data_IF_090818068515
#
_entry.id   IF_090818068515
#
_cell.length_a   1.000
_cell.length_b   1.000
_cell.length_c   1.000
_cell.angle_alpha   90.00
_cell.angle_beta   90.00
_cell.angle_gamma   90.00
#
_symmetry.space_group_name_H-M   'P 1'
#
loop_
_entity.id
_entity.type
_entity.pdbx_description
1 polymer ?
#
# COMPACT_ATOMS: atom_id res chain seq x y z
N UNK A 1 -14.03 -5.44 -4.01
CA UNK A 1 -12.76 -4.02 -4.16
C UNK A 1 -13.77 -2.74 -4.32
N UNK A 2 -13.51 -2.26 -3.30
CA UNK A 2 -14.15 -0.10 -3.27
C UNK A 2 -13.18 0.64 -3.50
N UNK A 3 -12.26 0.68 -3.81
CA UNK A 3 -11.08 1.42 -4.39
C UNK A 3 -10.73 1.64 -3.40
N UNK A 4 -10.12 3.44 -2.98
CA UNK A 4 -9.56 4.21 -2.16
C UNK A 4 -10.75 4.26 -1.04
N UNK A 5 -12.05 3.77 -1.09
CA UNK A 5 -13.06 4.07 -0.15
C UNK A 5 -13.21 2.34 0.63
N UNK A 6 -12.60 1.93 0.35
CA UNK A 6 -12.17 0.79 1.53
C UNK A 6 -10.69 0.66 2.15
N UNK A 7 -10.80 0.34 3.55
CA UNK A 7 -10.18 0.35 3.85
C UNK A 7 -9.72 -0.94 5.26
N UNK A 8 -8.87 -1.25 5.69
CA UNK A 8 -9.12 -2.00 7.42
C UNK A 8 -8.89 -0.88 8.20
N UNK A 9 -9.74 -1.40 9.36
CA UNK A 9 -9.30 -0.88 10.88
C UNK A 9 -8.07 -1.55 11.29
N UNK A 10 -7.65 -2.66 11.10
CA UNK A 10 -6.49 -2.90 11.99
C UNK A 10 -5.54 -3.86 10.81
N UNK A 11 -4.96 -2.95 9.79
CA UNK A 11 -4.19 -3.50 8.76
C UNK A 11 -2.77 -4.22 9.60
N UNK A 12 -2.60 -5.61 9.83
CA UNK A 12 -1.81 -6.32 10.50
C UNK A 12 -0.82 -5.66 10.01
N UNK A 13 -0.05 -5.49 8.78
CA UNK A 13 1.19 -5.20 8.62
C UNK A 13 1.63 -3.89 9.66
N UNK A 14 0.60 -2.96 9.72
CA UNK A 14 1.01 -1.80 10.61
C UNK A 14 0.88 -2.58 11.96
N UNK A 15 0.06 -3.27 12.50
CA UNK A 15 -0.23 -3.78 13.76
C UNK A 15 1.53 -4.12 14.18
N UNK A 16 2.28 -4.93 13.69
CA UNK A 16 3.52 -5.71 13.64
C UNK A 16 4.67 -4.18 13.80
N UNK A 17 4.57 -2.99 13.57
CA UNK A 17 5.63 -2.31 13.37
C UNK A 17 5.16 -0.81 14.38
N UNK A 18 3.74 -0.99 15.01
CA UNK A 18 3.38 0.10 15.63
C UNK A 18 2.70 1.55 14.99
N UNK A 19 2.65 0.80 13.98
CA UNK A 19 1.52 2.16 12.55
C UNK A 19 0.43 2.20 13.26
N UNK A 20 0.27 3.85 13.12
CA UNK A 20 -1.37 4.04 13.64
C UNK A 20 -2.19 4.60 12.28
N UNK A 21 -2.67 3.49 11.71
CA UNK A 21 -3.72 4.08 10.63
C UNK A 21 -4.48 5.06 10.95
N UNK A 22 -4.89 5.99 10.09
CA UNK A 22 -6.04 7.19 10.26
C UNK A 22 -7.47 6.32 10.48
N UNK A 23 -7.52 5.21 10.24
CA UNK A 23 -8.83 4.48 9.95
C UNK A 23 -8.80 3.87 11.49
N UNK A 24 -7.89 3.57 12.53
CA UNK A 24 -7.69 3.30 13.54
C UNK A 24 -8.99 2.94 14.30
N UNK A 25 -9.29 3.81 14.82
CA UNK A 25 -10.60 4.42 15.55
C UNK A 25 -12.18 4.00 15.28
N UNK A 26 -12.57 3.46 13.64
CA UNK A 26 -13.78 3.45 13.06
C UNK A 26 -14.37 2.20 13.84
N UNK A 27 -15.27 2.04 13.51
CA UNK A 27 -15.66 0.19 13.74
C UNK A 27 -16.27 -0.63 12.99
N UNK A 28 -15.91 -1.79 12.91
CA UNK A 28 -15.49 -3.06 12.35
C UNK A 28 -14.46 -3.45 11.94
N UNK A 29 -13.54 -4.24 11.08
CA UNK A 29 -12.63 -5.03 10.79
C UNK A 29 -12.03 -4.46 9.38
N UNK A 30 -13.37 -4.50 8.40
CA UNK A 30 -13.56 -3.69 7.14
C UNK A 30 -14.51 -2.46 7.27
N UNK A 31 -14.07 -1.50 6.71
CA UNK A 31 -14.37 -0.48 6.40
C UNK A 31 -14.46 0.40 5.36
N UNK A 32 -15.96 0.86 4.72
CA UNK A 32 -16.30 1.93 3.79
C UNK A 32 -16.05 3.16 4.16
N UNK A 33 -15.22 4.48 3.91
CA UNK A 33 -15.23 5.69 4.21
C UNK A 33 -15.73 6.35 2.93
N UNK A 34 -16.23 7.35 2.92
CA UNK A 34 -16.57 8.47 2.18
C UNK A 34 -15.17 9.43 2.09
N UNK A 35 -14.93 9.43 -0.22
CA UNK A 35 -13.72 9.40 0.06
C UNK A 35 -12.89 10.98 0.79
N UNK A 36 -14.07 12.03 0.92
CA UNK A 36 -13.88 13.33 1.54
C UNK A 36 -13.25 13.14 2.76
N UNK A 37 -13.53 12.75 3.79
CA UNK A 37 -12.49 12.05 5.31
C UNK A 37 -11.62 11.56 4.90
N UNK A 38 -10.59 11.39 3.31
CA UNK A 38 -9.39 11.47 3.47
C UNK A 38 -8.63 12.94 3.12
N UNK A 39 -9.55 13.97 3.14
CA UNK A 39 -9.44 15.37 3.03
C UNK A 39 -8.63 15.44 4.35
N UNK A 40 -9.73 15.22 5.38
CA UNK A 40 -9.72 15.51 6.84
C UNK A 40 -8.62 15.07 7.47
N UNK A 41 -7.79 13.41 6.69
CA UNK A 41 -7.13 12.61 7.55
C UNK A 41 -5.81 12.95 7.41
N UNK A 42 -5.76 13.65 5.75
CA UNK A 42 -4.36 13.62 4.92
C UNK A 42 -3.20 12.98 5.62
N UNK A 43 -3.54 11.74 5.42
CA UNK A 43 -2.43 10.74 5.59
C UNK A 43 -1.32 11.47 4.42
N UNK A 44 0.19 11.02 5.12
CA UNK A 44 1.16 11.68 4.65
C UNK A 44 2.06 9.83 3.56
N UNK A 45 1.47 8.80 3.69
CA UNK A 45 1.69 7.55 3.15
C UNK A 45 0.32 7.28 2.66
N UNK A 46 -0.41 6.57 1.70
CA UNK A 46 -0.73 6.05 0.89
C UNK A 46 -0.33 4.83 0.62
N UNK A 47 -0.43 3.11 1.51
CA UNK A 47 -0.68 1.77 0.45
C UNK A 47 -1.71 1.62 0.14
N UNK A 48 -1.75 1.21 -1.05
CA UNK A 48 -2.97 0.67 -2.03
C UNK A 48 -2.88 -0.64 -1.82
N UNK A 49 -3.72 -1.61 -2.06
CA UNK A 49 -3.43 -2.95 -2.09
C UNK A 49 -3.49 -3.40 -3.68
N UNK A 50 -2.63 -4.12 -4.42
CA UNK A 50 -2.36 -4.35 -5.67
C UNK A 50 -4.02 -5.30 -6.11
N UNK A 51 -4.44 -5.55 -5.63
CA UNK A 51 -5.50 -6.47 -5.91
C UNK A 51 -6.72 -5.22 -6.60
N UNK A 52 -6.82 -4.04 -6.02
CA UNK A 52 -7.45 -2.80 -5.74
C UNK A 52 -7.08 -1.58 -7.08
N UNK A 53 -6.21 -2.03 -7.17
CA UNK A 53 -4.91 -0.78 -8.01
C UNK A 53 -6.11 -0.37 -9.17
N UNK A 54 -6.63 -1.44 -10.21
CA UNK A 54 -7.36 -0.19 -10.81
C UNK A 54 -8.00 0.41 -10.47
N UNK A 55 -9.04 0.32 -9.40
CA UNK A 55 -10.45 1.24 -9.08
C UNK A 55 -9.97 2.48 -8.93
N UNK A 56 -8.60 2.06 -7.88
CA UNK A 56 -7.82 3.28 -7.39
C UNK A 56 -7.52 4.37 -9.03
N UNK A 57 -6.71 3.92 -9.76
CA UNK A 57 -6.23 4.17 -11.12
C UNK A 57 -7.54 4.63 -12.02
N UNK A 58 -8.59 4.47 -11.71
CA UNK A 58 -9.77 4.57 -12.33
C UNK A 58 -10.73 6.13 -11.74
N UNK A 59 -10.40 5.85 -10.28
CA UNK A 59 -11.30 6.87 -9.59
C UNK A 59 -9.69 8.75 -9.90
N UNK A 60 -9.05 8.16 -9.84
CA UNK A 60 -7.75 9.23 -10.22
C UNK A 60 -8.12 9.95 -11.06
N UNK A 61 -8.08 8.98 -12.20
CA UNK A 61 -8.59 9.78 -13.78
C UNK A 61 -9.84 10.10 -13.67
N UNK A 62 -10.65 10.68 -13.33
CA UNK A 62 -12.23 10.53 -13.14
C UNK A 62 -12.36 12.05 -12.09
N UNK A 63 -11.12 12.09 -10.75
CA UNK A 63 -11.36 13.25 -9.56
C UNK A 63 -10.23 13.72 -9.63
N UNK A 64 -9.07 13.83 -10.64
CA UNK A 64 -7.40 14.38 -10.38
C UNK A 64 -7.36 15.60 -9.47
N UNK A 65 -8.72 16.29 -9.65
CA UNK A 65 -7.70 17.47 -8.09
C UNK A 65 -8.23 17.36 -7.05
N UNK A 66 -9.25 16.32 -6.90
CA UNK A 66 -9.27 15.80 -5.14
C UNK A 66 -8.08 15.25 -4.52
N UNK A 67 -7.45 14.18 -5.73
CA UNK A 67 -5.92 13.50 -4.81
C UNK A 67 -4.88 15.01 -5.41
N UNK A 68 -4.63 15.68 -6.11
CA UNK A 68 -3.91 16.89 -6.06
C UNK A 68 -4.05 17.53 -4.93
N UNK A 69 -5.18 17.42 -4.48
CA UNK A 69 -5.43 18.46 -2.82
C UNK A 69 -4.50 17.61 -1.65
N UNK A 70 -4.19 15.79 -1.71
CA UNK A 70 -4.14 15.36 -0.48
C UNK A 70 -2.32 14.91 -0.41
N UNK A 71 -1.91 15.09 0.54
CA UNK A 71 -0.11 15.14 1.14
C UNK A 71 0.41 14.02 0.36
N UNK A 72 0.13 12.69 0.57
CA UNK A 72 0.86 11.11 -0.16
C UNK A 72 0.64 11.50 -1.93
N UNK A 73 -0.25 11.98 -2.17
CA UNK A 73 -0.31 12.51 -3.55
C UNK A 73 0.97 13.40 -4.12
N UNK A 74 0.86 14.35 -3.64
CA UNK A 74 1.82 15.69 -3.58
C UNK A 74 2.76 15.49 -3.52
N UNK A 75 3.28 14.75 -2.47
CA UNK A 75 4.70 14.43 -2.33
C UNK A 75 5.35 12.54 -3.32
N UNK A 76 4.11 12.38 -3.83
CA UNK A 76 4.72 10.76 -4.73
C UNK A 76 4.81 9.62 -3.26
N UNK A 77 4.54 9.94 -2.26
CA UNK A 77 3.84 8.60 -1.01
C UNK A 77 2.84 7.87 -1.06
N UNK A 78 2.68 7.38 -2.55
CA UNK A 78 1.86 6.36 -2.52
C UNK A 78 2.43 5.05 -3.13
N UNK A 79 2.07 3.38 -2.63
CA UNK A 79 3.07 2.52 -2.81
C UNK A 79 1.59 1.92 -3.09
N UNK A 80 2.36 0.46 -3.54
CA UNK A 80 1.53 -0.38 -3.85
C UNK A 80 2.08 -1.55 -2.84
N UNK A 81 1.24 -2.29 -2.53
CA UNK A 81 0.96 -3.62 -1.26
C UNK A 81 0.86 -4.75 -1.95
N UNK A 82 1.40 -6.16 -1.92
CA UNK A 82 0.31 -7.12 -2.31
C UNK A 82 -0.59 -7.35 -1.86
N UNK A 83 -1.94 -8.54 -2.45
CA UNK A 83 -2.62 -8.45 -1.46
C UNK A 83 -2.37 -10.04 -0.87
N UNK A 84 -3.02 -10.31 0.08
CA UNK A 84 -2.61 -10.91 1.24
C UNK A 84 -4.42 -11.48 2.20
N UNK A 85 -5.08 -10.76 1.53
CA UNK A 85 -6.62 -11.36 2.11
C UNK A 85 -7.71 -12.15 1.02
N UNK A 86 -7.01 -12.53 -0.10
CA UNK A 86 -7.80 -12.69 -1.28
C UNK A 86 -8.28 -14.67 -0.80
N UNK A 87 -9.33 -15.05 -0.76
CA UNK A 87 -9.86 -16.39 -0.59
C UNK A 87 -9.58 -16.52 1.29
N UNK A 88 -8.17 -16.39 1.39
CA UNK A 88 -7.77 -16.47 2.85
C UNK A 88 -6.57 -15.89 3.43
N UNK A 89 -6.48 -15.42 4.38
CA UNK A 89 -5.38 -14.46 5.22
C UNK A 89 -3.68 -15.63 4.55
N UNK A 90 -3.01 -14.77 3.63
CA UNK A 90 -1.67 -15.27 3.25
C UNK A 90 -0.27 -14.77 3.88
N UNK A 91 0.16 -15.29 4.92
CA UNK A 91 0.54 -14.96 6.37
C UNK A 91 2.36 -14.51 5.87
N UNK A 92 2.83 -15.18 4.33
CA UNK A 92 3.79 -14.81 3.82
C UNK A 92 4.05 -13.59 3.37
N UNK A 93 2.35 -12.93 2.27
CA UNK A 93 2.52 -11.84 1.97
C UNK A 93 2.34 -11.08 2.89
N UNK A 94 1.60 -11.32 4.29
CA UNK A 94 1.27 -10.34 5.25
C UNK A 94 2.63 -9.88 5.80
N UNK A 95 3.31 -11.14 6.09
CA UNK A 95 4.97 -10.66 6.70
C UNK A 95 5.80 -9.72 5.66
N UNK A 96 5.44 -10.65 4.53
CA UNK A 96 6.32 -10.04 3.52
C UNK A 96 6.08 -8.18 2.89
N UNK A 97 4.92 -7.74 3.21
CA UNK A 97 4.42 -6.58 3.36
C UNK A 97 4.76 -5.53 4.11
N UNK A 98 4.98 -6.32 5.61
CA UNK A 98 5.59 -5.42 6.60
C UNK A 98 6.75 -4.98 6.51
N UNK A 99 7.69 -6.00 5.87
CA UNK A 99 9.10 -5.67 5.57
C UNK A 99 9.22 -4.28 4.57
N UNK A 100 8.38 -4.79 3.47
CA UNK A 100 8.04 -3.52 2.95
C UNK A 100 7.82 -2.15 3.63
N UNK A 101 6.96 -2.12 4.30
CA UNK A 101 6.29 -0.94 5.10
C UNK A 101 7.12 -0.18 5.91
N UNK A 102 7.66 -1.16 6.89
CA UNK A 102 8.67 -0.83 7.77
C UNK A 102 9.75 -0.15 6.95
N UNK A 103 10.32 -0.17 5.75
CA UNK A 103 11.45 0.02 4.63
C UNK A 103 10.72 1.87 4.28
N UNK A 104 9.90 1.89 3.83
CA UNK A 104 9.39 2.80 3.56
C UNK A 104 8.96 3.87 5.00
N UNK A 105 8.39 3.63 5.85
CA UNK A 105 7.91 4.20 7.17
C UNK A 105 9.43 4.75 7.79
N UNK A 106 9.96 3.86 8.42
CA UNK A 106 11.06 3.90 9.45
C UNK A 106 11.98 3.43 8.34
N UNK A 107 13.08 3.94 7.33
CA UNK A 107 13.41 3.38 6.26
C UNK A 107 14.74 3.01 7.18
N UNK A 108 15.55 3.99 8.34
CA UNK A 108 16.56 3.81 9.27
C UNK A 108 16.72 2.07 9.94
N UNK A 109 15.82 1.60 10.49
CA UNK A 109 15.30 0.57 10.54
C UNK A 109 15.85 -0.91 10.19
N UNK A 110 15.51 -0.40 8.67
CA UNK A 110 15.09 -1.33 7.60
C UNK A 110 16.21 -0.99 6.61
N UNK A 111 17.33 -0.83 6.68
CA UNK A 111 18.83 -0.22 5.94
C UNK A 111 18.82 -1.58 4.82
N UNK A 112 19.35 -2.62 5.83
CA UNK A 112 19.65 -3.64 5.17
C UNK A 112 18.60 -4.57 4.26
N UNK A 113 17.67 -3.71 4.65
CA UNK A 113 16.70 -4.77 4.04
C UNK A 113 16.28 -4.42 2.22
N UNK A 114 16.06 -5.16 1.70
CA UNK A 114 15.82 -5.32 0.11
C UNK A 114 14.01 -5.96 0.31
N UNK A 115 13.04 -5.38 0.29
CA UNK A 115 11.99 -5.96 0.02
C UNK A 115 11.60 -7.11 -0.84
N UNK A 116 11.99 -6.91 -2.28
CA UNK A 116 11.42 -8.16 -3.04
C UNK A 116 12.50 -9.23 -2.25
N UNK A 117 13.68 -9.05 -2.27
CA UNK A 117 14.36 -10.35 -1.83
C UNK A 117 13.68 -11.13 -0.67
N UNK A 118 13.55 -10.02 0.40
CA UNK A 118 12.75 -10.46 1.94
C UNK A 118 11.23 -11.47 1.36
N UNK A 119 10.85 -10.89 0.42
CA UNK A 119 9.47 -11.45 0.23
C UNK A 119 9.93 -12.90 -0.61
N UNK A 120 10.78 -13.04 -1.15
CA UNK A 120 11.30 -14.13 -1.85
C UNK A 120 11.92 -15.18 -0.89
N UNK A 121 12.65 -14.67 0.02
CA UNK A 121 13.23 -15.60 1.39
C UNK A 121 11.61 -16.09 2.44
N UNK A 122 11.11 -15.35 1.94
CA UNK A 122 10.07 -15.52 3.31
C UNK A 122 8.70 -16.60 2.33
N UNK A 123 8.70 -16.65 0.75
CA UNK A 123 8.00 -17.56 0.22
C UNK A 123 8.46 -18.99 0.23
N UNK A 124 9.58 -18.58 0.12
CA UNK A 124 10.79 -19.98 -0.07
C UNK A 124 10.47 -20.75 1.41
N UNK A 125 10.76 -19.71 2.46
CA UNK A 125 10.69 -20.62 3.67
C UNK A 125 9.39 -21.17 3.70
N UNK A 126 8.23 -20.84 3.64
CA UNK A 126 6.91 -21.03 3.54
C UNK A 126 6.47 -22.20 2.54
N UNK A 127 6.67 -21.90 1.23
CA UNK A 127 5.62 -22.64 0.24
C UNK A 127 7.13 -23.64 -0.77
N UNK A 128 8.11 -23.24 -0.11
CA UNK A 128 9.16 -23.77 -1.03
C UNK A 128 9.86 -23.42 -1.91
N UNK A 129 9.32 -22.22 -2.29
CA UNK A 129 9.35 -21.35 -4.09
C UNK A 129 9.48 -20.05 -3.74
N UNK A 130 10.65 -19.39 -4.28
CA UNK A 130 10.05 -17.91 -4.70
C UNK A 130 9.69 -17.63 -5.62
N UNK A 131 8.15 -16.82 -5.29
CA UNK A 131 6.95 -16.25 -5.98
C UNK A 131 6.53 -14.80 -6.25
N UNK A 132 7.79 -14.02 -5.47
CA UNK A 132 7.53 -12.52 -5.59
C UNK A 132 7.52 -12.24 -6.70
N UNK A 133 8.32 -12.52 -7.98
CA UNK A 133 8.19 -12.16 -9.54
C UNK A 133 6.82 -12.73 -9.74
N UNK A 134 6.03 -13.55 -10.08
CA UNK A 134 4.58 -13.59 -9.99
C UNK A 134 3.73 -12.92 -9.36
N UNK A 135 3.87 -12.75 -7.82
CA UNK A 135 2.56 -11.82 -7.28
C UNK A 135 3.08 -10.12 -7.97
N UNK A 136 4.31 -9.84 -8.18
CA UNK A 136 4.83 -8.40 -8.86
C UNK A 136 3.90 -8.52 -9.93
N UNK A 137 4.24 -9.20 -10.93
CA UNK A 137 3.36 -9.32 -12.40
C UNK A 137 2.04 -9.19 -12.29
N UNK A 138 1.27 -10.04 -11.17
CA UNK A 138 -0.30 -9.66 -11.29
C UNK A 138 -0.51 -8.75 -10.52
N UNK A 139 0.27 -8.40 -9.76
CA UNK A 139 -0.77 -7.10 -8.74
C UNK A 139 0.16 -6.06 -8.40
N UNK A 140 1.07 -5.80 -9.24
CA UNK A 140 2.25 -5.00 -9.05
C UNK A 140 3.25 -5.39 -7.73
N UNK A 141 4.16 -4.88 -8.03
CA UNK A 141 5.41 -5.34 -6.93
C UNK A 141 5.41 -3.81 -5.65
N UNK A 142 6.47 -3.93 -4.89
CA UNK A 142 6.68 -2.64 -3.75
C UNK A 142 7.21 -1.41 -4.37
N UNK A 143 6.78 -0.85 -5.71
CA UNK A 143 6.86 0.05 -6.39
C UNK A 143 5.94 1.33 -6.06
N UNK A 144 6.46 2.62 -5.81
CA UNK A 144 5.55 3.88 -5.95
C UNK A 144 4.67 3.65 -6.95
N UNK A 145 3.17 3.93 -6.28
CA UNK A 145 1.99 4.01 -7.84
C UNK A 145 2.16 5.18 -8.56
N UNK A 146 2.95 4.61 -10.02
CA UNK A 146 3.14 5.61 -11.27
C UNK A 146 1.68 6.60 -11.27
N UNK A 147 2.16 7.79 -10.84
CA UNK A 147 1.01 9.05 -10.53
C UNK A 147 0.75 10.17 -11.88
N UNK A 148 2.35 10.02 -12.64
CA UNK A 148 2.44 11.27 -13.80
C UNK A 148 1.61 10.70 -14.76
N UNK A 149 0.91 9.56 -15.28
CA UNK A 149 0.17 9.76 -16.50
C UNK A 149 -1.06 9.88 -15.75
N UNK A 150 -1.63 10.64 -14.90
CA UNK A 150 -2.75 10.69 -14.30
C UNK A 150 -3.47 11.93 -13.83
N UNK A 151 -2.04 12.71 -13.15
CA UNK A 151 -1.89 14.04 -12.38
C UNK A 151 -1.10 15.18 -13.09
N UNK A 152 -0.22 14.40 -13.92
CA UNK A 152 0.61 15.38 -14.65
C UNK A 152 1.96 15.67 -13.84
N UNK A 153 2.91 16.67 -14.32
CA UNK A 153 4.29 16.45 -13.48
C UNK A 153 4.15 16.60 -11.96
N UNK A 154 4.09 15.33 -11.27
CA UNK A 154 4.38 15.54 -9.84
C UNK A 154 5.97 14.95 -9.42
N UNK A 155 6.80 15.65 -9.17
CA UNK A 155 7.91 15.73 -8.55
C UNK A 155 7.85 14.63 -7.99
N UNK A 156 8.02 13.34 -7.95
CA UNK A 156 8.52 12.08 -7.39
C UNK A 156 9.75 12.76 -6.56
N UNK A 157 9.98 12.87 -5.35
CA UNK A 157 11.49 12.55 -4.50
C UNK A 157 11.94 11.30 -3.90
N UNK A 158 12.96 11.20 -4.81
CA UNK A 158 13.50 9.70 -4.34
C UNK A 158 14.24 10.45 -3.45
N UNK A 159 14.45 9.75 -1.90
CA UNK A 159 15.67 10.00 -1.06
C UNK A 159 15.45 8.24 -0.29
#
# INVERSE_FOLDING_TARGET
AHGIESTFRRYLPFEFLGIKSVARNLKGEYVLIDKEMLLVWDPDIIFVDGGGRHLVEEDIRKNPEFYKNLSAFKHGRVYLTLPYNYYTTNLGTCFANAYFIGKVVIPSNFNDIDPEKKADGIYLFLLGKRVYSNMKKDYGGYDPLYLKNYLGQIKQSFT
#
